data_IF_097732551427
#
_entry.id   IF_097732551427
#
_cell.length_a   1.000
_cell.length_b   1.000
_cell.length_c   1.000
_cell.angle_alpha   90.00
_cell.angle_beta   90.00
_cell.angle_gamma   90.00
#
_symmetry.space_group_name_H-M   'P 1'
#
loop_
_entity.id
_entity.type
_entity.pdbx_description
1 polymer ?
#
# COMPACT_ATOMS: atom_id res chain seq x y z
N UNK A 1 1.55 -1.04 3.81
CA UNK A 1 1.91 -2.84 2.75
C UNK A 1 0.76 -3.84 2.82
N UNK A 2 0.31 -3.63 4.59
CA UNK A 2 -0.77 -4.64 3.71
C UNK A 2 -2.44 -4.80 3.20
N UNK A 3 -2.53 -3.89 3.01
CA UNK A 3 -3.67 -2.66 2.25
C UNK A 3 -3.03 -2.92 0.52
N UNK A 4 -2.35 -2.73 0.30
CA UNK A 4 -1.69 -2.66 -1.42
C UNK A 4 -1.93 -4.16 -1.74
N UNK A 5 -1.21 -4.76 -0.62
CA UNK A 5 -0.32 -6.48 -1.30
C UNK A 5 -2.37 -7.15 -1.25
N UNK A 6 -2.84 -6.78 -0.49
CA UNK A 6 -3.71 -7.55 -0.09
C UNK A 6 -5.17 -7.13 -1.45
N UNK A 7 -4.76 -6.24 -1.88
CA UNK A 7 -5.78 -5.22 -2.90
C UNK A 7 -5.36 -6.01 -4.22
N UNK A 8 -3.96 -6.06 -4.42
CA UNK A 8 -3.42 -7.21 -5.51
C UNK A 8 -3.82 -8.40 -5.58
N UNK A 9 -3.81 -8.61 -4.27
CA UNK A 9 -4.54 -10.02 -4.46
C UNK A 9 -5.97 -10.35 -4.91
N UNK A 10 -6.23 -9.68 -4.31
CA UNK A 10 -8.21 -9.43 -4.47
C UNK A 10 -8.21 -9.15 -5.82
N UNK A 11 -7.71 -8.34 -6.13
CA UNK A 11 -7.59 -7.86 -8.40
C UNK A 11 -7.68 -9.49 -8.77
N UNK A 12 -6.36 -9.83 -8.63
CA UNK A 12 -6.07 -11.39 -9.52
C UNK A 12 -7.19 -12.10 -9.10
N UNK A 13 -7.83 -12.34 -8.24
CA UNK A 13 -8.82 -12.90 -8.14
C UNK A 13 -10.11 -12.82 -8.54
N UNK A 14 -10.74 -11.38 -8.71
CA UNK A 14 -11.71 -10.75 -9.50
C UNK A 14 -11.54 -10.70 -10.71
N UNK A 15 -10.23 -10.35 -11.25
CA UNK A 15 -9.72 -10.73 -12.89
C UNK A 15 -10.03 -12.21 -13.67
N UNK A 16 -9.59 -13.21 -12.44
CA UNK A 16 -9.96 -14.46 -13.20
C UNK A 16 -11.29 -14.69 -13.48
N UNK A 17 -12.56 -14.34 -12.25
CA UNK A 17 -13.55 -14.44 -12.24
C UNK A 17 -14.49 -13.50 -13.34
N UNK A 18 -13.78 -12.46 -13.89
CA UNK A 18 -14.19 -11.45 -14.67
C UNK A 18 -13.85 -12.14 -16.14
N UNK A 19 -12.67 -13.16 -16.40
CA UNK A 19 -12.59 -13.45 -17.76
C UNK A 19 -13.66 -14.74 -18.05
N UNK A 20 -14.04 -15.28 -16.95
CA UNK A 20 -15.12 -16.94 -17.13
C UNK A 20 -16.51 -15.80 -17.35
N UNK A 21 -16.83 -14.44 -16.54
CA UNK A 21 -17.73 -14.26 -16.52
C UNK A 21 -18.38 -13.56 -18.28
N UNK A 22 -17.43 -12.64 -18.50
CA UNK A 22 -17.34 -12.24 -20.37
C UNK A 22 -17.48 -13.07 -22.01
N UNK A 23 -17.54 -14.29 -21.39
CA UNK A 23 -17.96 -15.69 -21.90
C UNK A 23 -19.25 -15.96 -22.26
N UNK A 24 -20.76 -15.54 -21.53
CA UNK A 24 -21.60 -16.04 -21.12
C UNK A 24 -22.86 -15.56 -21.35
N UNK A 25 -22.81 -13.88 -21.63
CA UNK A 25 -23.67 -13.34 -20.83
C UNK A 25 -23.85 -12.13 -22.67
N UNK A 26 -23.83 -12.71 -23.72
CA UNK A 26 -24.19 -11.72 -24.86
C UNK A 26 -25.59 -12.23 -25.39
N UNK A 27 -27.06 -12.17 -24.45
CA UNK A 27 -28.36 -12.61 -25.02
C UNK A 27 -29.23 -12.41 -23.69
N UNK A 28 -30.09 -11.24 -24.39
CA UNK A 28 -31.46 -11.43 -23.53
C UNK A 28 -31.29 -10.30 -21.87
N UNK A 29 -32.15 -8.70 -22.62
CA UNK A 29 -32.37 -8.18 -21.97
C UNK A 29 -33.40 -6.49 -22.41
N UNK A 30 -33.77 -6.39 -24.21
CA UNK A 30 -34.37 -5.46 -24.28
C UNK A 30 -36.19 -6.15 -24.16
N UNK A 31 -36.58 -4.85 -23.30
CA UNK A 31 -37.79 -4.67 -22.91
C UNK A 31 -38.39 -3.60 -21.73
N UNK A 32 -39.14 -3.21 -21.45
CA UNK A 32 -39.96 -2.36 -20.69
C UNK A 32 -39.18 -1.57 -19.54
N UNK A 33 -39.71 0.06 -19.42
CA UNK A 33 -40.17 0.62 -18.80
C UNK A 33 -40.13 2.61 -20.03
N UNK A 34 -41.14 2.18 -20.61
CA UNK A 34 -42.22 3.38 -20.88
C UNK A 34 -43.09 3.81 -19.58
N UNK A 35 -43.53 4.85 -19.37
CA UNK A 35 -44.47 5.51 -18.87
C UNK A 35 -43.58 6.21 -17.21
N UNK A 36 -43.61 7.12 -16.86
CA UNK A 36 -44.38 8.03 -16.24
C UNK A 36 -44.10 9.56 -16.63
N UNK A 37 -44.22 9.94 -17.99
CA UNK A 37 -43.96 11.66 -17.96
C UNK A 37 -44.78 12.07 -17.33
N UNK A 38 -44.65 13.26 -15.73
CA UNK A 38 -44.99 13.97 -15.14
C UNK A 38 -44.83 15.06 -14.92
N UNK A 39 -45.15 16.41 -15.30
CA UNK A 39 -44.75 17.39 -15.58
C UNK A 39 -44.43 18.47 -15.06
N UNK A 40 -43.20 18.72 -14.70
CA UNK A 40 -43.19 19.84 -13.25
C UNK A 40 -42.48 20.94 -14.02
N UNK A 41 -43.37 21.92 -14.77
CA UNK A 41 -43.30 23.05 -14.86
C UNK A 41 -42.86 23.89 -13.76
N UNK A 42 -41.59 24.03 -13.90
CA UNK A 42 -40.83 25.10 -13.17
C UNK A 42 -39.29 24.96 -13.53
N UNK A 43 -38.77 24.99 -14.98
CA UNK A 43 -37.40 25.21 -15.45
C UNK A 43 -37.08 26.77 -15.30
N UNK A 44 -36.24 26.86 -13.84
CA UNK A 44 -35.89 28.31 -13.68
C UNK A 44 -34.54 27.89 -13.99
N UNK A 45 -34.79 28.21 -15.29
CA UNK A 45 -32.65 28.39 -16.02
C UNK A 45 -31.69 28.52 -15.03
N UNK A 46 -31.39 28.41 -13.48
CA UNK A 46 -29.94 28.47 -13.27
C UNK A 46 -29.45 27.29 -13.26
N UNK A 47 -28.87 27.00 -13.56
CA UNK A 47 -27.47 25.84 -14.02
C UNK A 47 -27.09 25.95 -12.40
N UNK A 48 -28.19 24.42 -11.91
CA UNK A 48 -27.39 24.23 -10.70
C UNK A 48 -25.98 23.64 -10.63
N UNK A 49 -25.03 25.00 -10.24
CA UNK A 49 -23.44 25.02 -9.81
C UNK A 49 -23.51 23.48 -8.36
N UNK A 50 -24.01 23.39 -8.15
CA UNK A 50 -23.98 22.27 -6.62
C UNK A 50 -23.01 23.67 -5.36
N UNK A 51 -23.65 24.41 -5.11
CA UNK A 51 -23.11 25.40 -4.13
C UNK A 51 -23.70 25.62 -2.98
N UNK A 52 -22.78 25.34 -2.56
CA UNK A 52 -23.78 25.17 -0.52
C UNK A 52 -22.84 26.07 0.33
N UNK A 53 -23.67 26.51 1.21
CA UNK A 53 -23.10 28.02 1.77
C UNK A 53 -22.13 26.47 3.00
N UNK A 54 -20.76 27.19 2.99
CA UNK A 54 -19.63 26.68 3.62
C UNK A 54 -18.95 27.55 4.82
N UNK A 55 -18.75 27.19 6.12
CA UNK A 55 -17.31 27.83 6.84
C UNK A 55 -15.97 27.82 6.35
N UNK A 56 -16.08 26.56 5.22
CA UNK A 56 -14.59 26.22 4.75
C UNK A 56 -14.31 27.26 3.65
N UNK A 57 -12.89 27.94 4.43
CA UNK A 57 -12.15 29.12 3.58
C UNK A 57 -12.14 28.05 1.86
N UNK A 58 -11.02 27.01 2.01
CA UNK A 58 -10.98 26.37 0.87
C UNK A 58 -12.17 26.22 0.14
N UNK A 59 -13.14 25.61 0.04
CA UNK A 59 -14.20 25.24 -0.23
C UNK A 59 -15.09 26.34 -0.91
N UNK A 60 -14.92 27.74 -0.07
CA UNK A 60 -15.72 28.81 -0.27
C UNK A 60 -14.79 29.97 -1.53
N UNK A 61 -13.69 30.21 -1.58
CA UNK A 61 -12.64 29.93 -2.26
C UNK A 61 -12.78 29.27 -3.77
N UNK A 62 -13.12 27.68 -4.08
CA UNK A 62 -13.69 27.17 -5.64
C UNK A 62 -14.92 27.39 -5.69
N UNK A 63 -15.68 27.87 -4.80
CA UNK A 63 -16.95 28.21 -4.79
C UNK A 63 -17.25 29.36 -5.32
N UNK A 64 -16.34 30.71 -4.97
CA UNK A 64 -16.20 31.65 -5.34
C UNK A 64 -15.78 31.94 -7.12
N UNK A 65 -15.09 30.97 -7.32
CA UNK A 65 -14.40 30.18 -9.05
C UNK A 65 -15.62 30.20 -9.65
N UNK A 66 -16.11 29.22 -8.85
CA UNK A 66 -17.58 28.42 -9.73
C UNK A 66 -18.85 29.70 -9.73
N UNK A 67 -19.06 29.93 -9.46
CA UNK A 67 -19.98 31.54 -9.65
C UNK A 67 -19.42 32.27 -10.74
N UNK A 68 -18.24 32.65 -10.29
CA UNK A 68 -17.58 34.04 -11.56
C UNK A 68 -17.42 33.20 -12.63
N UNK A 69 -17.03 31.40 -12.98
CA UNK A 69 -16.79 31.07 -14.28
C UNK A 69 -17.52 29.87 -14.06
N UNK A 70 -19.01 29.77 -14.70
CA UNK A 70 -19.25 28.32 -14.33
C UNK A 70 -19.58 27.59 -15.15
N UNK A 71 -19.15 27.86 -16.57
CA UNK A 71 -18.62 27.10 -17.11
C UNK A 71 -17.03 26.73 -17.61
N UNK A 72 -16.49 27.26 -17.00
CA UNK A 72 -15.16 26.41 -16.42
C UNK A 72 -14.54 25.39 -16.25
N UNK A 73 -14.53 23.80 -17.09
CA UNK A 73 -14.92 22.67 -16.15
C UNK A 73 -13.55 22.10 -15.25
N UNK A 74 -12.82 23.03 -14.86
CA UNK A 74 -11.49 22.89 -14.35
C UNK A 74 -11.84 23.76 -13.02
N UNK A 75 -12.68 24.63 -12.75
CA UNK A 75 -13.63 24.75 -11.44
C UNK A 75 -13.82 23.54 -10.39
N UNK A 76 -14.72 22.72 -11.37
CA UNK A 76 -15.37 21.79 -10.99
C UNK A 76 -14.75 20.39 -10.83
N UNK A 77 -13.24 20.18 -11.54
CA UNK A 77 -11.87 19.26 -11.00
C UNK A 77 -11.64 19.69 -9.94
N UNK A 78 -11.25 21.12 -9.67
CA UNK A 78 -10.26 21.69 -8.35
C UNK A 78 -11.34 21.28 -7.31
N UNK A 79 -12.86 21.40 -7.08
CA UNK A 79 -13.53 21.14 -6.20
C UNK A 79 -13.70 19.46 -5.66
N UNK A 80 -13.79 19.14 -6.93
CA UNK A 80 -13.97 17.26 -7.35
C UNK A 80 -12.66 17.04 -6.33
N UNK A 81 -11.50 17.26 -6.73
CA UNK A 81 -10.37 16.57 -5.86
C UNK A 81 -10.70 16.91 -4.67
N UNK A 82 -10.90 18.17 -4.30
CA UNK A 82 -11.04 18.69 -3.04
C UNK A 82 -12.17 17.73 -2.23
N UNK A 83 -13.56 17.66 -2.79
CA UNK A 83 -14.15 16.32 -2.46
C UNK A 83 -13.56 15.02 -1.74
N UNK A 84 -12.98 14.56 -3.49
CA UNK A 84 -12.50 13.50 -2.94
C UNK A 84 -11.46 13.21 -1.60
N UNK A 85 -10.62 14.37 -1.41
CA UNK A 85 -9.48 14.50 -0.02
C UNK A 85 -10.25 14.48 1.16
N UNK A 86 -11.57 14.68 1.43
CA UNK A 86 -12.58 14.68 2.35
C UNK A 86 -13.55 13.28 2.73
N UNK A 87 -13.23 12.55 1.23
CA UNK A 87 -13.77 11.23 1.38
C UNK A 87 -15.34 11.40 0.63
N UNK A 88 -15.66 12.87 0.14
CA UNK A 88 -16.99 13.04 0.35
C UNK A 88 -17.12 12.57 -1.63
N UNK A 89 -17.65 11.61 -2.01
CA UNK A 89 -17.29 10.73 -3.63
C UNK A 89 -18.35 11.55 -4.51
N UNK A 90 -19.71 11.40 -3.29
CA UNK A 90 -20.60 11.34 -4.05
C UNK A 90 -20.88 12.90 -4.49
N UNK A 91 -20.38 14.06 -4.03
CA UNK A 91 -19.98 15.45 -4.74
C UNK A 91 -18.77 15.75 -5.18
N UNK A 92 -17.96 14.65 -5.40
CA UNK A 92 -16.62 14.65 -6.02
C UNK A 92 -16.89 13.98 -7.58
N UNK A 93 -18.20 13.07 -7.63
CA UNK A 93 -18.80 12.65 -9.12
C UNK A 93 -19.45 13.50 -9.50
N UNK A 94 -20.64 14.10 -8.74
CA UNK A 94 -21.27 15.53 -9.07
C UNK A 94 -20.92 16.48 -9.92
N UNK A 95 -19.54 16.27 -9.16
CA UNK A 95 -18.67 18.09 -10.31
C UNK A 95 -17.55 17.12 -11.18
N UNK A 96 -17.39 15.88 -11.33
CA UNK A 96 -17.00 15.56 -12.94
C UNK A 96 -17.86 15.24 -13.89
N UNK A 97 -19.54 15.03 -13.26
CA UNK A 97 -20.24 14.93 -13.97
C UNK A 97 -20.89 16.47 -14.72
N UNK A 98 -20.30 17.18 -14.08
CA UNK A 98 -20.69 18.75 -14.62
C UNK A 98 -19.69 19.01 -15.42
N UNK A 99 -18.24 18.53 -14.91
CA UNK A 99 -17.32 19.24 -15.92
C UNK A 99 -17.54 18.40 -17.66
N UNK A 100 -17.87 17.08 -17.23
CA UNK A 100 -18.03 16.42 -18.31
C UNK A 100 -18.94 17.06 -19.24
N UNK A 101 -20.43 17.66 -18.53
CA UNK A 101 -21.09 18.33 -19.68
C UNK A 101 -20.98 19.77 -19.92
N UNK A 102 -19.70 20.38 -19.65
CA UNK A 102 -19.28 21.71 -20.06
C UNK A 102 -18.33 21.00 -21.37
N UNK A 103 -17.42 20.31 -21.12
CA UNK A 103 -16.95 20.00 -22.33
C UNK A 103 -15.62 18.31 -21.92
N UNK A 104 -16.42 17.26 -22.63
CA UNK A 104 -16.60 15.85 -22.64
C UNK A 104 -14.52 15.60 -23.37
N UNK A 105 -14.55 16.70 -24.15
CA UNK A 105 -13.04 15.93 -24.71
C UNK A 105 -12.01 16.35 -23.80
N UNK A 106 -11.70 16.71 -22.68
CA UNK A 106 -10.57 16.77 -21.49
C UNK A 106 -10.46 16.17 -21.30
N UNK A 107 -8.77 15.33 -21.32
CA UNK A 107 -8.37 14.45 -20.88
C UNK A 107 -8.48 14.38 -19.44
N UNK A 108 -7.84 15.60 -18.93
CA UNK A 108 -8.16 16.15 -16.96
C UNK A 108 -9.07 15.40 -16.46
N UNK A 109 -10.61 15.83 -17.29
CA UNK A 109 -11.68 15.40 -16.68
C UNK A 109 -11.77 13.41 -16.49
N UNK A 110 -11.44 12.94 -17.33
CA UNK A 110 -11.10 11.40 -17.12
C UNK A 110 -9.46 11.12 -15.84
N UNK A 111 -8.77 11.47 -16.04
CA UNK A 111 -7.43 11.25 -15.38
C UNK A 111 -8.63 11.63 -13.77
N UNK A 112 -9.05 12.96 -13.58
CA UNK A 112 -9.41 13.14 -11.95
C UNK A 112 -10.30 12.41 -12.03
N UNK A 113 -11.50 11.89 -12.89
CA UNK A 113 -12.20 10.70 -12.54
C UNK A 113 -11.43 9.35 -12.14
N UNK A 114 -10.68 9.29 -13.05
CA UNK A 114 -9.99 8.30 -12.33
C UNK A 114 -9.24 7.92 -11.33
N UNK A 115 -8.35 9.11 -10.82
CA UNK A 115 -8.31 9.31 -9.28
C UNK A 115 -9.19 8.94 -8.27
N UNK A 116 -10.49 9.77 -8.49
CA UNK A 116 -11.94 9.74 -7.67
C UNK A 116 -12.13 8.10 -7.33
N UNK A 117 -12.10 7.42 -8.54
CA UNK A 117 -12.18 6.28 -8.75
C UNK A 117 -11.53 5.23 -7.81
N UNK A 118 -10.64 5.30 -8.05
CA UNK A 118 -9.19 4.44 -7.03
C UNK A 118 -8.84 5.08 -5.86
N UNK A 119 -9.56 6.14 -5.17
CA UNK A 119 -9.13 6.43 -3.82
C UNK A 119 -10.92 6.10 -2.73
N UNK A 120 -11.45 5.66 -4.43
CA UNK A 120 -13.15 4.38 -3.74
C UNK A 120 -12.97 2.88 -3.79
N UNK A 121 -11.36 2.55 -3.93
CA UNK A 121 -11.42 1.03 -4.20
C UNK A 121 -11.91 0.65 -5.84
N UNK A 122 -12.52 1.70 -6.10
CA UNK A 122 -13.15 1.14 -7.63
C UNK A 122 -12.20 0.79 -8.76
N UNK A 123 -11.26 -0.30 -8.49
CA UNK A 123 -10.15 -0.23 -9.69
C UNK A 123 -10.30 -0.63 -11.06
N UNK A 124 -11.47 -1.40 -11.92
CA UNK A 124 -11.74 -1.08 -12.55
C UNK A 124 -12.07 -0.20 -13.85
N UNK A 125 -13.01 0.73 -13.09
CA UNK A 125 -13.78 2.28 -13.56
C UNK A 125 -12.59 3.06 -13.87
N UNK A 126 -11.74 2.70 -12.88
CA UNK A 126 -10.13 3.91 -12.76
C UNK A 126 -9.88 3.48 -13.81
N UNK A 127 -9.34 1.94 -14.00
CA UNK A 127 -8.56 2.21 -15.48
C UNK A 127 -9.26 2.21 -16.89
N UNK A 128 -10.54 2.27 -16.82
CA UNK A 128 -10.88 2.68 -17.56
C UNK A 128 -11.34 4.19 -17.88
N UNK A 129 -11.42 4.87 -17.02
CA UNK A 129 -11.13 6.22 -16.56
C UNK A 129 -9.60 6.54 -17.23
N UNK A 130 -8.86 6.03 -16.77
CA UNK A 130 -7.19 6.49 -17.50
C UNK A 130 -7.28 6.16 -18.84
N UNK A 131 -7.54 4.44 -19.20
CA UNK A 131 -8.06 4.65 -20.52
C UNK A 131 -8.62 5.47 -21.66
N UNK A 132 -9.66 6.41 -21.31
CA UNK A 132 -10.43 7.53 -21.75
C UNK A 132 -9.31 8.42 -21.72
N UNK A 133 -8.81 8.87 -20.28
CA UNK A 133 -7.75 10.28 -20.55
C UNK A 133 -7.03 9.89 -21.43
N UNK A 134 -6.50 8.84 -21.74
CA UNK A 134 -5.30 8.59 -23.16
C UNK A 134 -6.05 8.30 -24.25
N UNK A 135 -6.98 8.05 -24.37
CA UNK A 135 -8.06 8.61 -25.73
C UNK A 135 -8.07 9.61 -25.88
N UNK A 136 -8.36 10.71 -24.96
CA UNK A 136 -8.53 12.03 -25.42
C UNK A 136 -7.32 12.68 -25.30
N UNK A 137 -6.04 12.35 -24.75
CA UNK A 137 -4.94 12.94 -24.63
C UNK A 137 -3.36 12.05 -24.48
N UNK A 138 -2.93 11.69 -25.61
CA UNK A 138 -2.27 9.87 -25.97
C UNK A 138 -1.05 10.75 -24.81
N UNK A 139 -0.60 11.66 -24.62
CA UNK A 139 0.21 12.27 -24.11
C UNK A 139 0.70 13.20 -22.82
N UNK A 140 -0.70 12.59 -22.37
CA UNK A 140 -1.08 13.26 -21.04
C UNK A 140 -0.24 12.18 -19.81
N UNK A 141 0.54 12.80 -19.14
CA UNK A 141 1.77 12.34 -18.67
C UNK A 141 1.68 12.17 -17.12
N UNK A 142 0.54 12.63 -16.73
CA UNK A 142 0.01 11.53 -15.19
C UNK A 142 -0.76 10.92 -15.47
N UNK A 143 -1.61 10.69 -16.64
CA UNK A 143 -3.02 9.56 -16.92
C UNK A 143 -1.34 8.39 -17.55
N UNK A 144 -0.71 8.71 -18.33
CA UNK A 144 0.00 7.51 -18.93
C UNK A 144 1.03 6.96 -17.87
N UNK A 145 1.47 7.25 -16.59
CA UNK A 145 1.90 7.05 -15.51
C UNK A 145 0.92 6.36 -14.30
N UNK A 146 -0.36 6.51 -13.76
CA UNK A 146 -0.92 5.72 -13.12
C UNK A 146 -1.81 4.73 -13.85
N UNK A 147 -1.84 4.73 -15.18
CA UNK A 147 -1.69 3.52 -15.89
C UNK A 147 -1.29 2.75 -15.93
N UNK A 148 0.58 3.05 -16.12
CA UNK A 148 1.23 2.13 -15.96
C UNK A 148 1.38 1.13 -14.76
N UNK A 149 1.36 1.98 -13.85
CA UNK A 149 1.11 1.56 -12.73
C UNK A 149 0.03 0.51 -11.95
N UNK A 150 -0.85 0.55 -12.62
CA UNK A 150 -2.11 -0.31 -12.98
C UNK A 150 -1.62 -2.05 -13.85
N UNK A 151 -0.77 -0.79 -14.89
CA UNK A 151 -0.51 -2.17 -16.10
C UNK A 151 0.43 -3.35 -15.60
N UNK A 152 1.58 -2.71 -14.65
CA UNK A 152 2.66 -3.43 -13.64
C UNK A 152 1.67 -4.55 -12.81
N UNK A 153 0.63 -4.18 -11.79
CA UNK A 153 0.12 -5.08 -11.53
C UNK A 153 -0.73 -5.65 -12.18
N UNK A 154 -1.34 -5.25 -12.81
CA UNK A 154 -1.78 -6.73 -14.10
C UNK A 154 -0.68 -7.36 -14.99
N UNK A 155 0.33 -7.32 -14.37
CA UNK A 155 1.18 -7.66 -15.60
C UNK A 155 1.56 -7.63 -16.62
N UNK A 156 0.85 -6.47 -17.37
CA UNK A 156 0.74 -6.10 -18.68
C UNK A 156 2.41 -4.88 -18.82
N UNK A 157 3.28 -5.57 -18.82
CA UNK A 157 4.52 -4.97 -18.51
C UNK A 157 5.34 -4.59 -19.82
N UNK A 158 4.73 -5.01 -21.08
CA UNK A 158 5.41 -4.39 -21.99
C UNK A 158 4.44 -2.57 -22.24
N UNK A 159 3.33 -3.10 -22.07
CA UNK A 159 2.58 -1.67 -22.23
C UNK A 159 2.92 -0.84 -21.21
N UNK A 160 3.02 -1.06 -19.87
CA UNK A 160 3.89 -0.61 -19.00
C UNK A 160 4.91 0.64 -19.33
N UNK A 161 5.58 -0.64 -19.65
CA UNK A 161 7.17 0.10 -19.98
C UNK A 161 7.04 0.92 -21.18
N UNK A 162 6.38 1.05 -22.12
CA UNK A 162 6.27 1.68 -23.13
C UNK A 162 5.16 3.11 -23.03
N UNK A 163 4.24 2.47 -21.71
CA UNK A 163 3.93 4.41 -21.45
C UNK A 163 5.44 5.08 -20.57
N UNK A 164 5.58 4.49 -19.44
CA UNK A 164 6.57 4.89 -18.66
C UNK A 164 7.57 5.73 -19.62
N UNK A 165 8.28 4.38 -20.71
CA UNK A 165 8.79 5.35 -22.20
C UNK A 165 8.43 6.61 -22.37
N UNK A 166 7.66 6.63 -22.97
CA UNK A 166 6.81 7.77 -23.86
C UNK A 166 6.74 9.23 -22.46
N UNK A 167 6.57 8.69 -21.56
CA UNK A 167 6.73 10.41 -19.99
C UNK A 167 7.88 10.23 -20.08
N UNK A 168 8.79 9.38 -19.82
CA UNK A 168 10.30 10.16 -19.89
C UNK A 168 11.59 10.54 -21.16
N UNK A 169 10.62 10.28 -22.53
CA UNK A 169 10.90 11.09 -23.79
C UNK A 169 10.77 12.56 -23.78
N UNK A 170 9.52 13.08 -22.94
CA UNK A 170 8.78 14.21 -22.74
C UNK A 170 9.93 14.81 -21.70
N UNK A 171 9.94 13.93 -20.75
CA UNK A 171 10.48 14.62 -19.15
C UNK A 171 11.41 13.71 -18.71
N UNK A 172 12.73 13.47 -18.93
CA UNK A 172 13.64 13.08 -17.97
C UNK A 172 13.27 13.12 -16.49
N UNK A 173 13.38 13.90 -16.09
CA UNK A 173 13.10 14.23 -14.80
C UNK A 173 11.81 13.89 -13.85
N UNK A 174 11.71 13.01 -14.21
CA UNK A 174 10.11 12.38 -13.46
C UNK A 174 10.47 11.50 -12.46
N UNK A 175 11.13 12.03 -11.35
CA UNK A 175 11.18 10.51 -10.39
C UNK A 175 10.36 9.28 -10.10
N UNK A 176 8.91 9.87 -10.39
CA UNK A 176 7.99 8.71 -10.20
C UNK A 176 7.86 7.56 -11.33
N UNK A 177 8.17 8.00 -12.84
CA UNK A 177 8.71 7.19 -13.71
C UNK A 177 9.08 6.08 -13.66
N UNK A 178 10.96 6.95 -13.06
CA UNK A 178 11.68 5.62 -12.83
C UNK A 178 11.18 4.32 -11.60
N UNK A 179 10.57 5.37 -10.92
CA UNK A 179 10.15 4.45 -9.41
C UNK A 179 9.47 3.51 -10.18
N UNK A 180 8.50 3.36 -11.42
CA UNK A 180 7.58 2.55 -11.57
C UNK A 180 8.73 1.76 -12.58
N UNK A 181 9.48 2.13 -13.16
CA UNK A 181 10.38 1.46 -13.98
C UNK A 181 11.10 0.65 -13.16
N UNK A 182 11.47 1.04 -11.65
CA UNK A 182 12.32 -0.31 -11.31
C UNK A 182 11.02 -1.15 -10.30
N UNK A 183 9.98 -0.84 -10.01
CA UNK A 183 8.62 -1.63 -9.47
C UNK A 183 8.83 -2.85 -10.28
N UNK A 184 8.53 -2.64 -12.08
CA UNK A 184 8.50 -3.75 -13.00
C UNK A 184 9.59 -4.44 -12.82
N UNK A 185 10.90 -3.29 -12.92
CA UNK A 185 11.74 -4.53 -12.69
C UNK A 185 11.83 -5.73 -12.09
N UNK A 186 11.91 -5.07 -10.90
CA UNK A 186 11.77 -5.99 -9.70
C UNK A 186 10.42 -6.91 -9.45
N UNK A 187 9.02 -7.28 -11.01
CA UNK A 187 8.06 -7.89 -11.08
C UNK A 187 8.32 -8.69 -11.82
N UNK A 188 9.28 -8.76 -12.94
CA UNK A 188 9.97 -9.48 -13.57
C UNK A 188 11.53 -9.93 -13.30
N UNK A 189 12.28 -9.55 -12.31
CA UNK A 189 13.05 -10.65 -11.41
C UNK A 189 14.56 -9.97 -11.87
N UNK A 190 14.22 -9.24 -12.80
CA UNK A 190 15.78 -8.18 -13.13
C UNK A 190 15.98 -7.00 -12.02
N UNK A 191 16.74 -7.82 -10.72
CA UNK A 191 17.09 -7.18 -9.49
C UNK A 191 18.00 -5.69 -9.78
N UNK A 192 18.94 -5.90 -10.76
CA UNK A 192 19.79 -5.08 -11.76
C UNK A 192 19.13 -3.67 -11.87
N UNK A 193 18.72 -4.20 -12.74
CA UNK A 193 17.55 -2.81 -13.81
C UNK A 193 16.50 -2.22 -12.42
N UNK A 194 16.02 -2.90 -11.86
CA UNK A 194 15.47 -2.43 -10.16
C UNK A 194 16.20 -1.76 -9.89
N UNK A 195 17.12 -1.95 -8.94
CA UNK A 195 18.27 -1.14 -8.34
C UNK A 195 18.57 0.12 -8.88
N UNK A 196 18.68 -0.14 -10.33
CA UNK A 196 19.39 0.98 -11.36
C UNK A 196 18.28 2.69 -11.33
N UNK A 197 17.06 1.75 -11.69
CA UNK A 197 16.09 2.51 -11.61
C UNK A 197 15.75 3.02 -10.82
N UNK A 198 15.57 2.35 -9.10
CA UNK A 198 15.20 3.03 -7.98
C UNK A 198 16.27 4.26 -7.93
N UNK A 199 17.54 4.29 -7.79
CA UNK A 199 18.87 5.03 -7.74
C UNK A 199 18.14 6.58 -8.91
N UNK A 200 18.42 6.58 -9.78
CA UNK A 200 18.00 7.37 -10.86
C UNK A 200 16.60 8.06 -10.36
N UNK A 201 15.73 7.43 -9.94
CA UNK A 201 14.59 8.31 -9.20
C UNK A 201 14.96 8.51 -8.10
N UNK A 202 16.17 8.54 -6.71
CA UNK A 202 16.36 8.97 -5.80
C UNK A 202 17.64 10.42 -6.36
N UNK A 203 17.94 10.07 -7.65
CA UNK A 203 18.66 10.87 -8.21
C UNK A 203 17.81 12.57 -8.70
N UNK A 204 17.10 11.67 -9.24
CA UNK A 204 16.23 12.99 -10.08
C UNK A 204 15.32 13.63 -8.63
N UNK A 205 14.77 13.22 -7.78
CA UNK A 205 14.21 13.13 -6.53
C UNK A 205 14.62 13.13 -4.90
N UNK A 206 16.11 13.39 -4.30
CA UNK A 206 16.53 12.66 -3.10
C UNK A 206 15.60 13.25 -1.49
N UNK A 207 14.42 13.71 -2.26
CA UNK A 207 13.39 13.15 -0.84
C UNK A 207 11.88 12.07 -1.44
N UNK A 208 12.39 11.07 -2.37
CA UNK A 208 11.46 10.05 -3.33
C UNK A 208 11.62 9.08 -2.02
N UNK A 209 10.74 9.22 -1.04
CA UNK A 209 10.99 7.95 0.15
C UNK A 209 10.69 6.70 -0.38
N UNK A 210 9.91 6.54 -1.29
CA UNK A 210 9.45 5.35 -1.76
C UNK A 210 10.39 4.44 -2.75
N UNK A 211 11.57 5.16 -3.12
CA UNK A 211 12.65 4.94 -4.11
C UNK A 211 13.37 4.02 -2.92
N UNK A 212 13.88 4.94 -2.12
CA UNK A 212 14.59 4.13 -1.13
C UNK A 212 14.57 3.17 -0.47
N UNK A 213 13.35 3.08 0.20
CA UNK A 213 12.49 2.08 0.85
C UNK A 213 13.07 1.09 -0.55
N UNK A 214 12.18 0.77 -1.33
CA UNK A 214 12.57 0.07 -2.19
C UNK A 214 13.61 -0.76 -2.70
N UNK A 215 15.06 0.53 -3.02
CA UNK A 215 16.27 0.11 -3.05
C UNK A 215 16.61 -0.72 -2.07
N UNK A 216 16.21 -0.24 -1.02
CA UNK A 216 16.69 -0.78 0.27
C UNK A 216 16.29 -2.47 0.35
N UNK A 217 14.71 -2.65 0.03
CA UNK A 217 14.43 -3.87 -0.27
C UNK A 217 14.99 -5.04 -0.77
N UNK A 218 15.91 -4.11 -2.37
CA UNK A 218 16.59 -5.02 -3.59
C UNK A 218 17.84 -5.26 -2.80
N UNK A 219 18.65 -4.32 -1.98
CA UNK A 219 19.95 -4.70 -1.81
C UNK A 219 20.21 -5.71 -0.85
N UNK A 220 18.88 -5.59 0.40
CA UNK A 220 18.79 -6.80 1.60
C UNK A 220 18.05 -8.12 1.03
N UNK A 221 17.79 -8.09 -0.22
CA UNK A 221 17.49 -9.55 -0.71
C UNK A 221 18.48 -10.45 -0.51
N UNK A 222 19.31 -9.40 -1.15
CA UNK A 222 21.15 -10.10 -1.46
C UNK A 222 22.15 -9.98 -0.47
N UNK A 223 21.67 -9.20 0.82
CA UNK A 223 22.52 -9.48 1.67
C UNK A 223 23.32 -8.14 1.30
N UNK A 224 23.21 -7.72 0.78
CA UNK A 224 23.96 -6.11 0.68
C UNK A 224 23.46 -4.91 1.20
N UNK A 225 24.94 -5.38 2.00
CA UNK A 225 25.11 -3.71 3.41
C UNK A 225 24.57 -2.57 3.13
N UNK A 226 24.25 -1.68 1.48
CA UNK A 226 24.16 -0.93 1.29
C UNK A 226 22.10 -0.57 1.50
N UNK A 227 21.84 -2.08 1.67
CA UNK A 227 20.48 -1.62 2.17
C UNK A 227 20.30 -1.03 3.62
N UNK A 228 21.18 -1.11 4.74
CA UNK A 228 20.75 0.03 5.75
C UNK A 228 21.57 1.55 5.40
N UNK A 229 21.84 1.72 4.46
CA UNK A 229 22.19 3.25 3.93
C UNK A 229 20.49 3.88 3.71
N UNK A 230 19.95 3.25 2.67
CA UNK A 230 18.75 3.21 1.88
C UNK A 230 17.87 3.51 3.12
N UNK A 231 17.45 2.62 4.21
CA UNK A 231 16.85 2.60 5.29
C UNK A 231 17.11 3.42 5.96
N UNK A 232 18.43 3.95 6.40
CA UNK A 232 18.77 5.50 6.96
C UNK A 232 18.29 6.37 6.17
N UNK A 233 18.32 6.86 4.92
CA UNK A 233 17.78 7.98 4.11
C UNK A 233 16.06 7.86 4.20
N UNK A 234 15.51 6.76 4.01
CA UNK A 234 13.74 6.42 4.13
C UNK A 234 14.15 7.12 5.86
N UNK A 235 14.57 6.39 6.77
CA UNK A 235 14.10 7.40 7.88
C UNK A 235 14.89 8.55 8.37
N UNK A 236 15.54 9.23 7.03
CA UNK A 236 15.40 10.88 7.82
C UNK A 236 14.54 11.54 6.84
N UNK A 237 14.22 11.42 5.90
CA UNK A 237 13.15 11.58 4.93
C UNK A 237 11.62 11.70 6.06
N UNK A 238 11.38 10.65 6.60
CA UNK A 238 9.85 10.06 6.98
C UNK A 238 10.60 9.42 8.43
N UNK A 239 10.88 9.90 9.38
CA UNK A 239 11.26 9.72 10.98
C UNK A 239 10.20 9.04 11.70
N UNK A 240 9.44 8.98 11.51
CA UNK A 240 7.92 8.65 12.20
C UNK A 240 6.96 7.80 11.35
N UNK A 241 7.55 6.77 10.35
CA UNK A 241 7.21 5.57 9.37
C UNK A 241 7.94 4.68 10.30
N UNK A 242 7.17 3.24 10.84
CA UNK A 242 7.40 2.40 10.92
C UNK A 242 8.29 1.19 10.30
N UNK A 243 8.21 1.42 8.55
CA UNK A 243 8.12 0.47 7.66
C UNK A 243 9.87 0.67 7.43
N UNK A 244 10.36 1.64 7.67
CA UNK A 244 12.22 1.45 7.30
C UNK A 244 12.55 0.86 8.05
N UNK A 245 12.35 1.23 9.48
CA UNK A 245 12.92 0.61 10.91
C UNK A 245 12.76 -0.99 10.58
N UNK A 246 11.65 -1.45 10.67
CA UNK A 246 11.02 -2.52 10.65
C UNK A 246 12.28 -3.56 9.60
N UNK A 247 12.10 -3.30 8.03
CA UNK A 247 12.91 -3.41 7.35
C UNK A 247 14.34 -3.43 7.52
N UNK A 248 14.49 -2.59 7.94
CA UNK A 248 16.34 -2.74 8.47
C UNK A 248 16.10 -3.23 9.44
N UNK A 249 15.82 -3.25 10.73
CA UNK A 249 15.76 -4.71 11.65
C UNK A 249 15.94 -5.44 11.41
N UNK A 250 15.01 -6.88 10.29
CA UNK A 250 14.82 -7.97 9.65
C UNK A 250 16.35 -7.84 9.16
N UNK A 251 16.46 -6.88 8.24
CA UNK A 251 17.98 -7.19 7.63
C UNK A 251 19.35 -6.99 8.52
N UNK A 252 19.54 -6.17 9.65
CA UNK A 252 20.21 -6.77 10.76
C UNK A 252 20.10 -7.88 11.02
N UNK A 253 19.17 -8.10 11.57
CA UNK A 253 19.27 -9.48 12.06
C UNK A 253 19.47 -10.48 11.28
N UNK A 254 19.22 -10.53 9.75
CA UNK A 254 19.61 -11.55 9.31
C UNK A 254 21.19 -11.63 8.68
N UNK A 255 22.01 -10.70 8.89
CA UNK A 255 23.03 -10.09 8.53
C UNK A 255 23.97 -10.39 10.20
N UNK A 256 23.31 -10.13 11.09
CA UNK A 256 23.99 -10.47 12.61
C UNK A 256 25.09 -11.70 12.44
N UNK A 257 24.52 -12.44 11.66
CA UNK A 257 25.78 -13.80 11.90
C UNK A 257 26.68 -13.88 11.13
N UNK A 258 27.05 -12.43 10.44
CA UNK A 258 28.44 -12.22 9.63
C UNK A 258 28.92 -11.25 10.81
N UNK A 259 28.05 -9.96 11.34
CA UNK A 259 27.77 -9.18 12.02
C UNK A 259 27.27 -8.55 13.73
N UNK A 260 27.94 -9.31 14.37
CA UNK A 260 26.88 -9.73 15.62
C UNK A 260 26.59 -7.82 16.17
N UNK A 261 27.10 -7.31 15.84
CA UNK A 261 27.13 -5.88 16.65
C UNK A 261 25.51 -5.67 15.49
N UNK A 262 25.25 -5.99 14.79
CA UNK A 262 23.61 -5.89 14.06
C UNK A 262 22.63 -6.07 14.88
N UNK A 263 22.52 -7.85 15.81
CA UNK A 263 21.84 -7.86 16.41
C UNK A 263 21.19 -6.51 17.54
N UNK A 264 22.45 -5.81 18.44
CA UNK A 264 22.35 -4.50 18.97
C UNK A 264 21.33 -3.58 18.26
N UNK A 265 21.61 -3.31 16.90
CA UNK A 265 21.31 -2.10 16.08
C UNK A 265 19.96 -2.60 15.44
N UNK A 266 19.51 -3.74 15.39
CA UNK A 266 17.86 -4.41 15.29
C UNK A 266 17.06 -3.85 16.10
N UNK A 267 17.54 -4.37 18.03
CA UNK A 267 16.76 -3.94 18.72
C UNK A 267 17.00 -2.43 18.92
N UNK A 268 17.55 -1.81 18.89
CA UNK A 268 17.20 -0.51 18.87
C UNK A 268 16.20 0.04 17.43
N UNK A 269 16.63 -0.06 16.51
CA UNK A 269 15.51 0.18 15.56
C UNK A 269 14.06 -0.59 16.16
N UNK A 270 13.68 -1.55 16.64
CA UNK A 270 12.34 -2.33 17.82
C UNK A 270 12.12 -1.04 18.30
N UNK A 271 12.81 -1.25 19.24
CA UNK A 271 13.16 -0.09 20.51
C UNK A 271 12.01 1.76 19.70
N UNK A 272 12.60 2.08 18.62
CA UNK A 272 11.93 3.08 17.53
C UNK A 272 10.74 2.90 17.08
N UNK A 273 10.41 1.76 16.45
CA UNK A 273 8.78 1.58 16.37
C UNK A 273 8.20 1.32 17.04
N UNK A 274 8.46 1.09 18.90
CA UNK A 274 7.38 1.05 19.78
C UNK A 274 7.29 2.58 20.32
N UNK A 275 8.16 3.31 20.17
CA UNK A 275 8.54 4.36 20.36
C UNK A 275 7.50 5.08 19.68
N UNK A 276 7.28 4.80 18.22
CA UNK A 276 5.90 5.46 17.42
C UNK A 276 4.75 4.90 17.55
N UNK A 277 4.75 3.58 17.88
CA UNK A 277 3.17 2.38 18.07
C UNK A 277 3.75 1.82 19.23
N UNK A 278 3.42 1.89 20.57
CA UNK A 278 3.21 0.68 21.48
C UNK A 278 2.50 -0.30 21.34
N UNK A 279 1.79 -0.78 20.58
CA UNK A 279 0.81 -1.30 20.61
C UNK A 279 1.07 -2.85 19.28
N UNK A 280 2.44 -2.02 19.01
CA UNK A 280 3.10 -2.47 17.48
C UNK A 280 3.67 -4.31 18.01
N UNK A 281 2.74 -4.90 18.49
CA UNK A 281 3.22 -6.44 19.02
C UNK A 281 4.22 -7.29 18.29
N UNK A 282 4.65 -7.12 16.56
CA UNK A 282 5.42 -7.72 15.86
C UNK A 282 7.26 -7.22 16.37
N UNK A 283 6.91 -5.88 16.84
CA UNK A 283 8.19 -5.44 17.30
C UNK A 283 8.55 -5.94 18.56
N UNK A 284 7.75 -6.42 19.14
CA UNK A 284 8.00 -6.76 20.91
C UNK A 284 8.48 -8.69 20.34
N UNK A 285 7.75 -8.99 19.50
CA UNK A 285 7.82 -10.52 19.32
C UNK A 285 9.46 -10.24 18.65
N UNK A 286 9.58 -9.78 17.88
CA UNK A 286 10.61 -9.94 16.96
C UNK A 286 12.23 -9.60 17.83
N UNK A 287 12.19 -8.68 18.83
CA UNK A 287 13.51 -8.01 20.27
C UNK A 287 12.96 -9.35 21.16
N UNK A 288 11.89 -10.11 21.10
CA UNK A 288 12.09 -11.40 22.00
C UNK A 288 12.71 -12.64 21.15
N UNK A 289 12.96 -12.95 20.05
CA UNK A 289 13.22 -13.66 18.83
C UNK A 289 14.68 -12.95 19.18
N UNK A 290 15.22 -12.47 18.86
CA UNK A 290 16.49 -12.15 18.96
C UNK A 290 17.39 -12.29 20.18
N UNK A 291 16.49 -12.12 20.55
CA UNK A 291 16.85 -12.61 22.60
C UNK A 291 17.15 -13.82 22.40
N UNK A 292 16.20 -14.54 22.14
CA UNK A 292 16.16 -16.08 22.60
C UNK A 292 16.81 -16.41 21.34
N UNK A 293 17.33 -16.23 20.54
CA UNK A 293 17.77 -17.17 19.25
C UNK A 293 19.24 -16.41 19.21
N UNK A 294 19.34 -15.48 18.95
CA UNK A 294 21.23 -14.77 18.68
C UNK A 294 21.56 -14.57 19.83
N UNK A 295 21.11 -13.71 21.42
CA UNK A 295 21.56 -13.54 22.54
C UNK A 295 21.95 -14.35 23.66
N UNK A 296 20.95 -15.36 23.39
CA UNK A 296 20.01 -16.68 24.02
C UNK A 296 19.85 -15.85 26.21
N UNK A 297 19.55 -14.37 25.95
CA UNK A 297 19.36 -13.81 26.96
C UNK A 297 17.50 -14.26 27.09
N UNK A 298 16.72 -15.35 27.40
CA UNK A 298 16.16 -16.16 27.69
C UNK A 298 15.11 -15.05 28.59
N UNK A 299 15.43 -14.48 29.52
CA UNK A 299 14.90 -13.35 30.65
C UNK A 299 14.45 -12.16 29.66
N UNK A 300 15.25 -11.82 29.03
CA UNK A 300 14.63 -10.59 28.07
C UNK A 300 13.65 -11.17 27.19
N UNK A 301 14.37 -12.15 26.45
CA UNK A 301 12.88 -12.88 25.77
C UNK A 301 11.68 -13.40 26.25
N UNK A 302 11.67 -13.62 27.73
CA UNK A 302 10.26 -13.72 28.24
C UNK A 302 9.49 -12.47 28.37
N UNK A 303 10.31 -11.19 28.81
CA UNK A 303 9.94 -10.01 29.02
C UNK A 303 9.18 -9.35 27.52
N UNK A 304 10.06 -9.67 26.63
CA UNK A 304 9.16 -9.09 25.39
C UNK A 304 8.00 -9.92 24.34
N UNK A 305 8.41 -11.45 24.61
CA UNK A 305 7.19 -12.31 24.22
C UNK A 305 5.91 -11.78 25.43
N UNK A 306 6.20 -11.86 26.49
CA UNK A 306 5.20 -11.07 27.48
C UNK A 306 4.15 -10.15 26.91
N UNK A 307 5.13 -8.99 26.56
CA UNK A 307 4.50 -7.82 25.75
C UNK A 307 3.78 -7.95 24.49
N UNK A 308 4.37 -9.05 24.19
CA UNK A 308 3.67 -9.34 22.82
C UNK A 308 2.11 -9.49 22.56
N UNK A 309 2.09 -11.26 23.24
CA UNK A 309 1.18 -11.08 24.41
C UNK A 309 -0.08 -10.37 24.79
N UNK A 310 0.40 -9.55 25.80
CA UNK A 310 -0.14 -8.15 26.11
C UNK A 310 -0.35 -7.71 25.14
N UNK A 311 -0.05 -7.42 23.64
CA UNK A 311 -0.74 -6.10 22.96
C UNK A 311 -1.29 -7.12 21.71
N UNK A 312 -1.59 -8.89 21.57
CA UNK A 312 -1.82 -9.68 20.14
C UNK A 312 -2.12 -10.73 21.27
N UNK A 313 -2.89 -10.85 22.47
CA UNK A 313 -3.41 -12.37 23.24
C UNK A 313 -3.38 -13.62 22.22
N UNK A 314 -3.33 -13.34 20.79
CA UNK A 314 -3.93 -14.65 19.64
C UNK A 314 -2.24 -14.70 19.25
N UNK A 315 -1.34 -14.54 19.90
CA UNK A 315 -0.12 -14.62 19.00
C UNK A 315 0.86 -15.98 19.43
N UNK A 316 0.08 -16.75 18.65
CA UNK A 316 0.40 -18.22 19.19
C UNK A 316 2.15 -18.73 18.81
N UNK A 317 2.59 -18.28 17.84
CA UNK A 317 4.03 -17.65 18.01
C UNK A 317 5.27 -17.31 19.17
N UNK A 318 4.26 -16.59 19.69
CA UNK A 318 4.66 -15.63 20.69
C UNK A 318 5.04 -17.09 22.23
N UNK A 319 3.47 -17.72 22.05
CA UNK A 319 3.63 -18.17 23.11
C UNK A 319 5.07 -19.54 23.00
N UNK A 320 4.95 -19.97 21.58
CA UNK A 320 5.94 -20.95 21.61
C UNK A 320 7.42 -20.65 21.70
N UNK A 321 7.37 -19.37 21.23
CA UNK A 321 9.01 -18.82 21.92
C UNK A 321 9.20 -18.48 23.07
N UNK A 322 8.34 -18.51 23.41
CA UNK A 322 8.54 -17.51 25.26
C UNK A 322 8.48 -19.41 26.12
N UNK A 323 8.38 -19.94 25.42
CA UNK A 323 8.05 -21.61 26.34
C UNK A 323 9.72 -21.70 25.83
N UNK A 324 9.99 -21.42 24.67
CA UNK A 324 11.68 -22.06 24.32
C UNK A 324 12.58 -21.52 25.35
N UNK A 325 12.02 -20.07 25.76
CA UNK A 325 13.04 -19.43 26.59
C UNK A 325 13.03 -19.44 28.17
N UNK A 326 11.69 -20.05 28.29
CA UNK A 326 11.08 -20.93 29.53
C UNK A 326 12.36 -22.10 29.68
N UNK A 327 12.40 -22.72 28.36
CA UNK A 327 13.33 -24.43 28.58
C UNK A 327 14.30 -23.83 28.99
N UNK A 328 14.94 -22.96 28.22
CA UNK A 328 16.34 -22.48 28.05
C UNK A 328 16.75 -21.81 29.77
N UNK A 329 15.67 -21.83 30.12
CA UNK A 329 16.04 -21.59 31.91
C UNK A 329 15.89 -22.98 32.71
N UNK A 330 15.62 -23.89 32.34
CA UNK A 330 15.21 -25.03 32.45
C UNK A 330 14.10 -25.29 33.61
N UNK A 331 12.86 -23.76 33.35
CA UNK A 331 11.83 -24.26 33.62
C UNK A 331 10.64 -24.79 32.87
N UNK A 332 10.83 -26.07 33.06
CA UNK A 332 9.84 -26.99 32.46
C UNK A 332 8.51 -26.85 32.52
N UNK A 333 7.52 -26.31 33.77
CA UNK A 333 6.53 -26.03 34.10
C UNK A 333 6.01 -24.79 33.49
N UNK A 334 6.49 -23.86 32.94
CA UNK A 334 6.03 -22.37 32.27
C UNK A 334 6.17 -23.03 30.98
N UNK A 335 7.63 -23.79 30.34
CA UNK A 335 7.24 -24.13 29.09
C UNK A 335 6.45 -24.92 28.55
N UNK A 336 5.81 -25.99 29.46
CA UNK A 336 4.43 -26.89 29.00
C UNK A 336 3.52 -25.81 29.32
N UNK A 337 3.46 -24.89 30.04
CA UNK A 337 2.19 -24.06 30.28
C UNK A 337 1.81 -23.43 28.58
N UNK A 338 3.00 -22.59 28.30
CA UNK A 338 3.30 -22.04 26.70
C UNK A 338 2.83 -22.87 25.67
N UNK A 339 3.31 -24.03 25.24
CA UNK A 339 3.28 -25.15 24.55
C UNK A 339 1.79 -25.08 24.14
N UNK A 340 1.07 -25.61 25.50
CA UNK A 340 -0.26 -25.59 25.69
C UNK A 340 -1.26 -24.73 24.99
N UNK A 341 -0.57 -23.32 25.50
CA UNK A 341 -1.45 -22.40 25.28
C UNK A 341 -0.96 -21.79 23.16
N UNK A 342 -0.21 -22.38 22.94
CA UNK A 342 0.16 -22.10 21.41
C UNK A 342 -0.46 -22.65 20.67
N UNK A 343 -0.87 -24.39 21.22
CA UNK A 343 -1.61 -25.32 20.38
C UNK A 343 -3.12 -25.20 20.45
N UNK A 344 -3.40 -24.32 21.96
CA UNK A 344 -4.86 -24.07 22.24
C UNK A 344 -5.11 -22.97 21.22
N UNK A 345 -4.32 -22.05 20.62
CA UNK A 345 -4.31 -20.76 20.20
C UNK A 345 -4.55 -21.05 18.53
N UNK A 346 -3.39 -22.36 18.20
CA UNK A 346 -3.59 -22.70 16.97
C UNK A 346 -3.26 -24.12 17.22
N UNK A 347 -4.54 -24.75 17.22
CA UNK A 347 -4.51 -26.71 17.49
C UNK A 347 -3.25 -27.32 16.56
N UNK A 348 -3.21 -27.05 15.01
CA UNK A 348 -2.31 -27.49 13.81
C UNK A 348 -1.02 -27.06 13.81
N UNK A 349 -0.46 -26.85 15.20
CA UNK A 349 0.80 -26.15 15.20
C UNK A 349 2.10 -27.38 15.60
N UNK A 350 2.24 -27.82 14.36
CA UNK A 350 3.11 -29.01 14.79
C UNK A 350 4.32 -28.76 15.58
N UNK A 351 4.49 -27.89 15.57
CA UNK A 351 6.17 -27.04 16.06
C UNK A 351 5.70 -27.27 17.62
N UNK A 352 4.98 -26.47 18.18
CA UNK A 352 4.82 -26.78 19.10
C UNK A 352 4.22 -28.37 20.12
N UNK A 353 3.78 -29.11 18.88
CA UNK A 353 3.08 -30.24 19.50
C UNK A 353 4.17 -31.40 19.63
N UNK A 354 5.44 -31.21 18.83
CA UNK A 354 6.49 -32.20 19.05
C UNK A 354 7.52 -31.37 20.21
N UNK A 355 7.09 -30.09 20.30
CA UNK A 355 8.02 -29.63 21.31
C UNK A 355 7.61 -30.25 22.87
N UNK A 356 6.24 -30.03 23.00
CA UNK A 356 5.49 -30.42 23.87
C UNK A 356 5.85 -31.98 24.01
N UNK A 357 5.65 -33.05 23.10
CA UNK A 357 5.97 -34.55 23.46
C UNK A 357 7.45 -34.60 24.32
N UNK A 358 8.43 -34.09 23.54
CA UNK A 358 9.94 -33.52 23.80
C UNK A 358 10.11 -33.84 25.22
N UNK A 359 8.82 -32.59 25.48
CA UNK A 359 9.46 -32.13 27.05
C UNK A 359 8.58 -33.20 28.07
N UNK A 360 7.73 -34.07 27.66
CA UNK A 360 7.36 -34.58 28.37
C UNK A 360 7.58 -36.23 28.42
N UNK A 361 8.50 -36.17 27.18
CA UNK A 361 9.54 -37.79 27.06
C UNK A 361 8.63 -38.77 26.65
N UNK A 362 7.58 -38.20 25.99
CA UNK A 362 6.63 -39.20 24.80
C UNK A 362 7.01 -39.40 23.38
N UNK A 363 8.54 -39.87 23.66
CA UNK A 363 8.91 -40.46 22.30
C UNK A 363 8.94 -41.54 22.00
#
# INVERSE_FOLDING_TARGET
MTNTLLLIAQLNVMLKKLKTLISVSALVLVCAFASTLESCKSCNSGKDLGIEETSDTTLRAINAKITAEPNNFAHYLERARYYSGLKKYAEANADIVRAKAIDSTKADIYFTAGKIHFDQQRVVEAYEDYKKCLEKDPQHKEGLLEKAAMDIALNNYELALQQINTVLRQDERVAYAYYLKGRLYRQVKDTTLALSSYQTAIEVDPSYYDAYVEAGLVCASYGNPLAKEYYNSAIEIHPNFIEPYYNKAIFLQETGVKNPSNYQEALVCYDKILGIDANFSAAYFNKGFVYLVYLKDYQKGIESFNLALEKNPNYYQAAYNRALCYEGKGDKTNAEADLNLALKLKPDYTEAALELGRLRGDD
#
